data_IF_511103544403
#
_entry.id   IF_511103544403
#
_cell.length_a   1.000
_cell.length_b   1.000
_cell.length_c   1.000
_cell.angle_alpha   90.00
_cell.angle_beta   90.00
_cell.angle_gamma   90.00
#
_symmetry.space_group_name_H-M   'P 1'
#
loop_
_entity.id
_entity.type
_entity.pdbx_description
1 polymer ?
#
# COMPACT_ATOMS: atom_id res chain seq x y z
N UNK A 1 1.85 15.76 0.64
CA UNK A 1 1.30 14.73 0.56
C UNK A 1 2.24 13.12 0.64
N UNK A 2 2.85 12.95 -0.07
CA UNK A 2 4.25 12.24 -0.20
C UNK A 2 4.74 12.40 1.11
N UNK A 3 5.26 13.30 1.27
CA UNK A 3 6.22 13.87 2.77
C UNK A 3 5.79 13.39 4.01
N UNK A 4 4.06 13.64 4.17
CA UNK A 4 3.02 13.38 5.63
C UNK A 4 3.39 11.94 5.28
N UNK A 5 2.96 11.32 3.96
CA UNK A 5 3.25 9.55 4.26
C UNK A 5 4.37 8.71 4.79
N UNK A 6 5.51 9.95 4.03
CA UNK A 6 7.00 8.55 4.92
C UNK A 6 6.95 8.80 5.80
N UNK A 7 6.43 10.33 6.68
CA UNK A 7 6.92 10.34 7.82
C UNK A 7 6.07 9.59 8.62
N UNK A 8 4.29 9.68 8.39
CA UNK A 8 3.51 8.55 9.27
C UNK A 8 3.52 7.54 9.58
N UNK A 9 3.86 6.63 7.94
CA UNK A 9 4.24 4.87 7.92
C UNK A 9 5.60 4.64 8.93
N UNK A 10 6.55 5.02 8.49
CA UNK A 10 7.69 4.96 9.44
C UNK A 10 7.54 4.28 10.48
N UNK A 11 7.16 5.10 11.20
CA UNK A 11 6.39 5.31 12.66
C UNK A 11 5.21 4.16 13.36
N UNK A 12 4.74 4.21 12.43
CA UNK A 12 3.58 3.24 12.67
C UNK A 12 3.91 1.64 12.78
N UNK A 13 4.83 1.29 11.37
CA UNK A 13 5.08 -0.07 10.90
C UNK A 13 5.91 -0.27 12.42
N UNK A 14 7.02 0.29 13.08
CA UNK A 14 7.58 0.00 14.22
C UNK A 14 6.71 -0.45 15.53
N UNK A 15 5.42 0.66 15.82
CA UNK A 15 4.96 0.42 16.95
C UNK A 15 3.64 -0.32 16.69
N UNK A 16 3.08 -0.73 15.26
CA UNK A 16 2.57 -2.10 15.17
C UNK A 16 3.62 -3.74 15.33
N UNK A 17 4.73 -3.16 14.91
CA UNK A 17 5.84 -4.52 15.07
C UNK A 17 5.78 -5.04 16.77
N UNK A 18 5.78 -3.77 17.59
CA UNK A 18 5.91 -3.91 18.96
C UNK A 18 4.83 -4.62 19.00
N UNK A 19 3.24 -4.26 18.78
CA UNK A 19 2.39 -4.86 18.94
C UNK A 19 1.96 -5.99 18.72
N UNK A 20 2.38 -6.06 17.63
CA UNK A 20 1.75 -7.68 17.54
C UNK A 20 3.46 -8.77 18.08
N UNK A 21 4.50 -7.67 18.93
CA UNK A 21 5.05 -8.87 19.71
C UNK A 21 6.68 -9.39 18.90
N UNK A 22 6.44 -8.50 17.64
CA UNK A 22 7.90 -8.94 16.71
C UNK A 22 8.91 -8.90 17.96
N UNK A 23 9.20 -7.78 18.22
CA UNK A 23 9.81 -7.53 19.15
C UNK A 23 9.51 -6.55 20.39
N UNK A 24 10.38 -6.54 21.08
CA UNK A 24 10.03 -5.66 22.52
C UNK A 24 10.60 -4.30 21.84
N UNK A 25 10.07 -3.29 22.98
CA UNK A 25 10.21 -1.71 22.91
C UNK A 25 12.02 -1.57 23.06
N UNK A 26 12.53 -2.32 23.92
CA UNK A 26 14.27 -2.57 24.57
C UNK A 26 14.43 -3.50 23.00
N UNK A 27 14.03 -3.68 22.69
CA UNK A 27 14.65 -4.53 21.58
C UNK A 27 14.80 -3.66 19.87
N UNK A 28 13.58 -2.26 20.13
CA UNK A 28 13.23 -2.14 18.70
C UNK A 28 14.70 -0.83 19.17
N UNK A 29 14.73 -0.45 20.20
CA UNK A 29 15.89 0.79 20.68
C UNK A 29 17.07 0.19 20.19
N UNK A 30 17.21 -1.04 20.39
CA UNK A 30 18.59 -1.54 19.99
C UNK A 30 19.21 -1.66 18.72
N UNK A 31 17.59 -2.09 17.89
CA UNK A 31 18.29 -2.38 16.62
C UNK A 31 18.15 -1.10 16.00
N UNK A 32 17.31 0.14 16.43
CA UNK A 32 17.60 1.95 15.77
C UNK A 32 18.91 2.24 16.47
N UNK A 33 19.04 1.94 17.56
CA UNK A 33 20.87 1.96 18.15
C UNK A 33 21.96 1.76 17.20
N UNK A 34 21.97 0.20 16.62
CA UNK A 34 22.69 -0.51 16.21
C UNK A 34 23.02 0.11 14.71
N UNK A 35 21.50 0.66 14.12
CA UNK A 35 21.47 0.50 12.48
C UNK A 35 21.77 2.09 12.11
N UNK A 36 21.97 3.25 13.41
CA UNK A 36 22.25 4.47 13.30
C UNK A 36 23.87 4.48 13.37
N UNK A 37 24.87 3.65 13.96
CA UNK A 37 26.13 3.62 13.63
C UNK A 37 27.25 4.85 14.71
N UNK A 38 27.18 6.03 14.05
CA UNK A 38 27.91 7.22 15.11
C UNK A 38 26.58 7.90 15.99
N UNK A 39 27.31 7.75 17.17
CA UNK A 39 26.45 8.11 18.16
C UNK A 39 27.51 9.25 19.14
N UNK A 40 27.12 10.48 17.73
CA UNK A 40 27.31 11.99 18.00
C UNK A 40 26.40 12.68 19.14
N UNK A 41 26.81 13.60 20.59
CA UNK A 41 25.73 14.37 21.08
C UNK A 41 25.15 15.39 20.38
N UNK A 42 23.99 15.46 20.19
CA UNK A 42 23.15 16.26 19.66
C UNK A 42 23.16 16.00 18.08
N UNK A 43 23.25 14.52 17.89
CA UNK A 43 22.91 14.35 16.78
C UNK A 43 20.78 13.98 16.67
N UNK A 44 20.71 13.81 15.72
CA UNK A 44 19.11 13.85 15.14
C UNK A 44 18.53 12.70 15.92
N UNK A 45 19.53 11.40 15.84
CA UNK A 45 18.72 10.71 16.45
C UNK A 45 18.99 10.41 18.13
N UNK A 46 20.07 11.37 18.82
CA UNK A 46 19.90 11.57 20.26
C UNK A 46 18.43 12.44 20.66
N UNK A 47 18.54 13.72 20.17
CA UNK A 47 17.13 14.28 20.10
C UNK A 47 16.03 13.77 19.68
N UNK A 48 15.65 12.57 19.01
CA UNK A 48 14.46 12.03 18.63
C UNK A 48 14.48 10.85 19.06
N UNK A 49 15.14 9.56 18.80
CA UNK A 49 14.94 7.96 19.53
C UNK A 49 15.22 8.30 21.13
N UNK A 50 16.49 8.78 21.14
CA UNK A 50 17.00 8.78 22.39
C UNK A 50 16.30 9.28 23.56
N UNK A 51 15.65 10.71 23.26
CA UNK A 51 15.33 11.22 24.08
C UNK A 51 13.90 10.69 24.40
N UNK A 52 13.23 9.61 23.19
CA UNK A 52 11.77 9.24 23.22
C UNK A 52 11.96 7.81 24.36
N UNK A 53 13.39 7.31 24.35
CA UNK A 53 13.90 6.11 25.32
C UNK A 53 13.69 6.62 26.91
N UNK A 54 15.09 8.13 26.61
CA UNK A 54 14.75 8.05 28.46
C UNK A 54 13.82 8.79 28.80
N UNK A 55 12.56 9.19 28.07
CA UNK A 55 11.67 9.80 29.03
C UNK A 55 10.40 8.98 28.51
N UNK A 56 10.50 7.62 28.21
CA UNK A 56 9.68 6.88 28.27
C UNK A 56 10.03 6.12 30.11
N UNK A 57 10.96 6.08 29.97
CA UNK A 57 11.53 5.23 31.56
C UNK A 57 11.65 6.14 32.64
N UNK A 58 11.55 7.35 32.30
CA UNK A 58 11.51 8.84 33.80
C UNK A 58 10.46 8.70 33.96
N UNK A 59 9.07 8.68 33.24
CA UNK A 59 7.65 8.73 33.61
C UNK A 59 7.14 7.79 34.29
N UNK A 60 6.91 8.23 35.67
CA UNK A 60 6.26 6.62 36.05
C UNK A 60 4.77 7.15 36.35
N UNK A 61 4.27 7.82 35.55
CA UNK A 61 2.59 7.81 35.29
C UNK A 61 2.02 6.51 34.63
N UNK A 62 1.11 6.65 34.81
CA UNK A 62 0.23 5.24 34.73
C UNK A 62 0.00 4.24 33.28
N UNK A 63 0.94 5.19 31.91
CA UNK A 63 0.72 4.47 31.23
C UNK A 63 2.16 3.37 30.99
N UNK A 64 2.07 2.31 29.83
CA UNK A 64 3.46 1.34 30.05
C UNK A 64 4.26 2.63 28.69
N UNK A 65 5.54 1.28 29.25
CA UNK A 65 6.80 2.05 28.76
C UNK A 65 6.68 2.22 27.03
N UNK A 66 6.03 1.02 26.50
CA UNK A 66 5.58 1.21 25.18
C UNK A 66 5.20 2.15 24.42
N UNK A 67 4.20 2.73 25.60
CA UNK A 67 3.03 3.64 24.87
C UNK A 67 3.38 5.18 24.60
N UNK A 68 4.40 5.09 26.13
CA UNK A 68 5.40 6.76 26.38
C UNK A 68 6.55 6.81 25.04
N UNK A 69 7.48 5.53 25.16
CA UNK A 69 7.74 5.59 24.15
C UNK A 69 7.72 6.07 22.40
N UNK A 70 6.59 5.50 22.29
CA UNK A 70 6.04 5.59 20.59
C UNK A 70 5.34 6.70 20.53
N UNK A 71 4.91 7.41 21.65
CA UNK A 71 3.86 9.02 21.86
C UNK A 71 5.28 9.93 21.79
N UNK A 72 6.32 10.08 22.56
CA UNK A 72 7.87 10.79 22.37
C UNK A 72 8.13 10.54 21.09
N UNK A 73 8.29 9.19 20.46
CA UNK A 73 8.66 8.83 19.42
C UNK A 73 8.40 9.74 18.38
N UNK A 74 6.96 9.37 18.12
CA UNK A 74 5.86 10.45 16.85
C UNK A 74 6.34 11.71 16.82
N UNK A 75 6.57 12.50 18.53
CA UNK A 75 6.32 14.02 18.58
C UNK A 75 7.29 14.46 18.33
N UNK A 76 8.49 13.63 18.51
CA UNK A 76 9.77 14.32 18.23
C UNK A 76 10.24 14.27 16.73
N UNK A 77 9.53 13.27 15.99
CA UNK A 77 10.31 13.19 14.77
C UNK A 77 9.28 14.14 14.25
N UNK A 78 8.13 14.11 14.62
CA UNK A 78 6.80 15.40 13.89
C UNK A 78 7.44 16.51 13.96
N UNK A 79 8.27 17.04 15.11
CA UNK A 79 8.82 18.18 15.41
C UNK A 79 10.10 18.79 14.84
N UNK A 80 10.34 17.80 14.20
CA UNK A 80 12.05 17.71 13.10
C UNK A 80 11.51 17.63 11.92
N UNK A 81 10.76 16.51 11.43
CA UNK A 81 10.64 16.43 10.27
C UNK A 81 9.51 17.27 9.46
N UNK A 82 8.70 18.09 10.10
CA UNK A 82 7.57 18.54 9.59
C UNK A 82 8.03 20.10 9.23
N UNK A 83 8.68 20.83 9.83
CA UNK A 83 9.40 21.85 9.68
C UNK A 83 10.47 22.05 8.96
N UNK A 84 11.29 20.81 8.57
CA UNK A 84 12.43 20.53 7.33
C UNK A 84 11.37 20.36 6.05
N UNK A 85 10.22 19.53 6.14
CA UNK A 85 9.84 19.33 4.82
C UNK A 85 8.94 21.00 3.96
N UNK A 86 8.02 21.07 5.26
CA UNK A 86 7.87 22.57 5.06
C UNK A 86 9.15 23.54 4.59
N UNK A 87 10.19 23.83 5.20
CA UNK A 87 11.13 24.93 4.48
C UNK A 87 11.67 24.48 3.34
N UNK A 88 11.85 23.02 2.72
CA UNK A 88 11.84 22.49 2.18
C UNK A 88 11.66 22.41 0.75
N UNK A 89 10.04 22.68 1.09
CA UNK A 89 8.79 22.83 -0.16
C UNK A 89 9.24 24.16 -0.47
N UNK A 90 9.13 25.30 0.33
CA UNK A 90 9.10 26.73 0.01
C UNK A 90 10.27 27.37 -0.75
N UNK A 91 11.50 26.54 -0.17
CA UNK A 91 13.19 27.30 -0.94
C UNK A 91 13.00 26.13 -2.52
N UNK A 92 12.21 25.19 -2.48
CA UNK A 92 12.00 24.77 -3.92
C UNK A 92 10.46 25.17 -4.81
N UNK A 93 10.18 26.16 -4.48
CA UNK A 93 8.75 26.50 -4.51
C UNK A 93 8.30 26.58 -5.97
N UNK A 94 9.30 27.10 -6.44
CA UNK A 94 8.89 27.44 -8.52
C UNK A 94 9.62 25.98 -9.24
N UNK A 95 9.69 25.11 -8.73
CA UNK A 95 10.78 23.63 -9.89
C UNK A 95 9.51 23.18 -9.26
N UNK A 96 9.00 22.94 -7.50
CA UNK A 96 7.80 21.94 -7.53
C UNK A 96 6.07 22.34 -8.07
N UNK A 97 6.66 23.90 -8.25
CA UNK A 97 5.22 24.86 -8.11
C UNK A 97 5.10 24.65 -10.51
N UNK A 98 5.99 24.13 -11.09
CA UNK A 98 6.25 24.08 -12.27
C UNK A 98 6.59 22.40 -12.76
N UNK A 99 6.16 21.53 -11.72
CA UNK A 99 6.78 20.20 -11.76
C UNK A 99 7.85 19.33 -12.17
N UNK A 100 8.73 20.19 -12.16
CA UNK A 100 10.39 19.97 -12.69
C UNK A 100 11.32 19.81 -11.55
N UNK A 101 10.87 19.32 -10.16
CA UNK A 101 11.73 18.79 -8.94
C UNK A 101 11.13 17.11 -8.66
N UNK A 102 12.56 16.83 -9.08
CA UNK A 102 12.81 15.35 -9.36
C UNK A 102 13.03 14.03 -8.09
N UNK A 103 12.47 14.70 -6.79
CA UNK A 103 13.45 14.54 -6.20
C UNK A 103 12.12 14.85 -4.37
N UNK A 104 11.88 13.34 -3.83
CA UNK A 104 11.02 13.71 -2.76
C UNK A 104 10.91 14.79 -2.24
N UNK A 105 10.52 15.39 -0.96
CA UNK A 105 10.83 16.67 -0.30
C UNK A 105 11.49 16.09 1.08
N UNK A 106 12.04 15.09 1.70
CA UNK A 106 12.68 14.09 2.55
C UNK A 106 13.93 12.99 2.03
N UNK A 107 14.15 13.24 0.65
CA UNK A 107 14.87 12.64 0.17
C UNK A 107 16.29 12.83 -0.88
N UNK A 108 17.00 13.01 0.36
CA UNK A 108 18.21 14.27 0.48
C UNK A 108 19.52 13.52 1.23
N UNK A 109 20.71 14.33 1.66
CA UNK A 109 22.32 13.73 2.02
C UNK A 109 21.86 14.74 3.72
N UNK A 110 20.51 14.92 3.87
CA UNK A 110 20.17 15.56 5.36
C UNK A 110 19.99 14.26 6.31
N UNK A 111 20.32 14.31 7.17
CA UNK A 111 20.43 14.51 8.85
C UNK A 111 18.99 13.46 9.13
N UNK A 112 17.79 14.14 8.51
CA UNK A 112 16.51 14.49 8.65
C UNK A 112 16.36 13.01 7.50
N UNK A 113 16.57 12.89 6.41
CA UNK A 113 16.17 12.10 5.79
C UNK A 113 16.61 10.85 6.34
N UNK A 114 18.17 10.71 6.87
CA UNK A 114 18.86 9.64 6.87
C UNK A 114 17.67 9.20 8.42
N UNK A 115 17.70 9.66 9.19
CA UNK A 115 16.11 9.07 10.21
C UNK A 115 15.27 8.45 9.77
N UNK A 116 14.61 8.75 8.66
CA UNK A 116 13.29 8.16 7.95
C UNK A 116 13.88 6.62 7.16
N UNK A 117 15.86 6.61 7.02
CA UNK A 117 16.09 5.72 6.03
C UNK A 117 16.30 4.70 7.52
N UNK A 118 16.75 5.03 8.61
CA UNK A 118 16.84 4.83 9.62
C UNK A 118 15.38 3.66 9.90
N UNK A 119 14.65 4.22 9.94
CA UNK A 119 13.05 3.39 10.63
C UNK A 119 12.66 2.77 9.27
N UNK A 120 12.91 3.12 8.26
CA UNK A 120 12.52 1.75 7.05
C UNK A 120 13.74 0.93 6.79
N UNK A 121 14.85 0.68 7.23
CA UNK A 121 15.81 -0.04 7.46
C UNK A 121 15.67 -1.03 8.44
N UNK A 122 15.24 -0.60 9.55
CA UNK A 122 14.65 -1.32 10.89
C UNK A 122 13.66 -2.29 10.47
N UNK A 123 12.24 -1.66 9.74
CA UNK A 123 11.44 -2.25 9.37
C UNK A 123 11.71 -3.53 8.07
N UNK A 124 12.68 -3.33 7.45
CA UNK A 124 12.32 -3.78 6.42
C UNK A 124 13.31 -5.22 7.00
N UNK A 125 14.30 -4.83 7.86
CA UNK A 125 15.24 -5.98 8.63
C UNK A 125 14.38 -6.90 9.58
N UNK A 126 13.21 -6.00 10.29
CA UNK A 126 13.00 -7.35 11.63
C UNK A 126 11.52 -6.85 11.24
N UNK A 127 11.26 -6.29 10.59
CA UNK A 127 9.26 -6.40 10.47
C UNK A 127 8.76 -6.91 9.43
N UNK A 128 9.13 -6.93 8.03
CA UNK A 128 8.39 -7.09 7.01
C UNK A 128 9.33 -8.63 6.69
N UNK A 129 10.54 -8.92 6.68
CA UNK A 129 11.02 -9.86 6.74
C UNK A 129 10.69 -11.00 7.91
N UNK A 130 9.35 -11.06 8.65
CA UNK A 130 8.95 -11.85 9.48
C UNK A 130 8.19 -12.64 9.13
N UNK A 131 8.11 -14.49 9.32
CA UNK A 131 7.62 -15.39 8.67
C UNK A 131 6.14 -15.02 8.69
N UNK A 132 5.58 -14.70 9.76
CA UNK A 132 3.91 -14.58 9.55
C UNK A 132 3.60 -13.16 8.29
N UNK A 133 3.97 -12.21 8.56
CA UNK A 133 4.69 -11.38 7.18
C UNK A 133 4.55 -11.88 6.06
N UNK A 134 5.60 -12.40 6.06
CA UNK A 134 5.80 -13.13 4.22
C UNK A 134 4.91 -14.73 3.73
N UNK A 135 4.59 -14.64 4.40
CA UNK A 135 3.81 -15.82 4.89
C UNK A 135 2.30 -15.16 4.21
N UNK A 136 1.92 -14.25 4.78
CA UNK A 136 0.28 -13.15 4.41
C UNK A 136 0.49 -12.62 2.89
N UNK A 137 2.05 -12.05 2.54
CA UNK A 137 2.12 -11.97 1.50
C UNK A 137 1.95 -13.00 0.40
N UNK A 138 2.99 -14.46 0.27
CA UNK A 138 2.38 -15.22 -0.43
C UNK A 138 1.13 -15.43 -0.27
N UNK A 139 0.45 -15.87 0.25
CA UNK A 139 -1.26 -15.80 0.82
C UNK A 139 -1.72 -15.03 -0.05
N UNK A 140 -1.75 -13.70 -0.09
CA UNK A 140 -1.85 -12.92 -0.91
C UNK A 140 -1.77 -12.65 -2.47
N UNK A 141 -0.75 -12.78 -2.82
CA UNK A 141 -0.53 -12.80 -4.25
C UNK A 141 -0.99 -14.09 -4.84
N UNK A 142 -1.57 -15.43 -4.14
CA UNK A 142 -1.68 -16.67 -4.46
C UNK A 142 -3.31 -16.35 -4.59
N UNK A 143 -3.83 -15.46 -3.86
CA UNK A 143 -5.78 -15.36 -3.91
C UNK A 143 -5.96 -14.72 -5.15
N UNK A 144 -5.19 -13.81 -5.36
CA UNK A 144 -5.00 -12.45 -6.97
C UNK A 144 -5.29 -13.31 -7.82
N UNK A 145 -3.95 -13.86 -7.96
CA UNK A 145 -3.50 -15.10 -9.14
C UNK A 145 -4.58 -15.88 -9.43
N UNK A 146 -5.05 -16.55 -8.15
CA UNK A 146 -5.90 -17.57 -8.51
C UNK A 146 -7.54 -16.62 -8.81
N UNK A 147 -8.36 -15.52 -8.21
CA UNK A 147 -9.15 -14.63 -8.98
C UNK A 147 -8.98 -14.47 -10.22
N UNK A 148 -7.63 -13.68 -10.75
CA UNK A 148 -7.66 -14.12 -12.16
C UNK A 148 -7.54 -14.82 -12.88
N UNK A 149 -7.04 -16.03 -12.67
CA UNK A 149 -7.56 -17.25 -13.36
C UNK A 149 -8.50 -17.78 -13.79
N UNK A 150 -9.98 -17.20 -12.52
CA UNK A 150 -11.30 -17.89 -11.95
C UNK A 150 -11.85 -16.77 -13.43
N UNK A 151 -11.52 -15.29 -13.53
CA UNK A 151 -12.29 -14.77 -14.18
C UNK A 151 -11.79 -15.05 -16.01
N UNK A 152 -10.53 -15.92 -16.18
CA UNK A 152 -9.79 -15.45 -17.10
C UNK A 152 -10.92 -16.17 -18.70
N UNK A 153 -12.00 -17.07 -18.13
CA UNK A 153 -12.96 -17.36 -18.91
C UNK A 153 -13.87 -16.11 -19.99
N UNK A 154 -13.78 -15.01 -19.09
CA UNK A 154 -14.24 -13.75 -19.61
C UNK A 154 -13.43 -13.16 -20.83
N UNK A 155 -12.02 -13.44 -20.35
CA UNK A 155 -11.12 -12.44 -21.26
C UNK A 155 -10.57 -13.47 -22.67
N UNK A 156 -11.52 -15.05 -22.31
CA UNK A 156 -11.00 -15.80 -23.84
C UNK A 156 -12.32 -15.84 -25.06
N UNK A 157 -13.21 -15.24 -24.12
CA UNK A 157 -14.95 -14.68 -25.17
C UNK A 157 -13.91 -14.15 -26.27
N UNK A 158 -14.46 -14.39 -27.71
CA UNK A 158 -14.20 -13.29 -28.86
C UNK A 158 -14.77 -11.84 -28.38
N UNK A 159 -15.06 -10.60 -29.02
CA UNK A 159 -15.47 -9.93 -28.70
C UNK A 159 -17.11 -9.39 -29.17
N UNK A 160 -17.40 -10.41 -30.37
CA UNK A 160 -18.63 -10.43 -30.50
C UNK A 160 -19.66 -11.38 -29.68
N UNK A 161 -19.17 -12.48 -28.83
CA UNK A 161 -19.40 -13.09 -27.66
C UNK A 161 -19.80 -12.29 -26.14
N UNK A 162 -18.58 -11.76 -26.09
CA UNK A 162 -18.40 -11.08 -24.81
C UNK A 162 -19.55 -9.58 -24.76
N UNK A 163 -19.56 -8.93 -26.43
CA UNK A 163 -20.56 -7.95 -26.17
C UNK A 163 -22.18 -8.43 -26.32
N UNK A 164 -22.54 -9.63 -27.24
CA UNK A 164 -23.53 -10.29 -26.78
C UNK A 164 -24.09 -10.92 -25.37
N UNK A 165 -22.66 -10.79 -23.99
CA UNK A 165 -23.35 -11.35 -23.23
C UNK A 165 -23.17 -10.13 -22.00
N UNK A 166 -22.57 -8.98 -22.66
CA UNK A 166 -22.73 -7.39 -21.67
C UNK A 166 -24.24 -7.02 -22.56
N UNK A 167 -24.74 -7.10 -23.78
CA UNK A 167 -26.08 -6.56 -23.73
C UNK A 167 -27.00 -7.32 -23.44
N UNK A 168 -27.72 -8.83 -23.15
CA UNK A 168 -28.57 -10.01 -23.42
C UNK A 168 -28.20 -10.43 -21.77
N UNK A 169 -26.89 -10.13 -21.07
CA UNK A 169 -26.62 -10.61 -19.67
C UNK A 169 -26.73 -11.81 -19.19
N UNK A 170 -27.47 -12.84 -19.47
CA UNK A 170 -27.88 -13.98 -19.85
C UNK A 170 -27.27 -14.78 -20.68
N UNK A 171 -26.29 -15.36 -21.42
CA UNK A 171 -26.63 -15.94 -22.60
C UNK A 171 -26.18 -17.50 -22.41
N UNK A 172 -27.06 -18.31 -22.64
CA UNK A 172 -27.37 -19.67 -22.34
C UNK A 172 -26.59 -20.98 -22.84
N UNK A 173 -25.81 -20.12 -23.66
CA UNK A 173 -24.01 -21.03 -24.56
C UNK A 173 -23.11 -20.71 -23.56
N UNK A 174 -23.00 -19.70 -22.44
CA UNK A 174 -21.94 -19.13 -21.94
C UNK A 174 -22.56 -19.23 -20.60
N UNK A 175 -22.79 -20.63 -20.00
CA UNK A 175 -23.27 -20.72 -18.30
C UNK A 175 -22.48 -19.85 -17.81
N UNK A 176 -21.12 -20.53 -17.72
CA UNK A 176 -20.28 -20.07 -16.70
C UNK A 176 -19.44 -18.89 -16.59
N UNK A 177 -19.34 -17.83 -17.50
CA UNK A 177 -19.31 -16.83 -17.93
C UNK A 177 -20.33 -15.56 -17.58
N UNK A 178 -21.61 -15.82 -18.32
CA UNK A 178 -22.75 -15.52 -17.58
C UNK A 178 -22.88 -14.95 -15.96
N UNK A 179 -22.38 -16.48 -15.33
CA UNK A 179 -22.33 -15.96 -14.26
C UNK A 179 -21.48 -15.14 -13.53
N UNK A 180 -20.18 -15.75 -13.91
CA UNK A 180 -18.98 -14.68 -13.88
C UNK A 180 -19.03 -13.36 -13.92
N UNK A 181 -20.13 -12.82 -15.25
CA UNK A 181 -20.04 -11.87 -15.73
C UNK A 181 -21.19 -10.96 -14.24
N UNK A 182 -22.23 -11.70 -14.03
CA UNK A 182 -22.94 -11.04 -12.96
C UNK A 182 -22.09 -10.81 -11.88
N UNK A 183 -20.94 -11.37 -11.24
CA UNK A 183 -20.34 -11.21 -10.10
C UNK A 183 -19.84 -9.44 -9.94
N UNK A 184 -19.07 -9.31 -10.92
CA UNK A 184 -18.49 -7.94 -11.41
C UNK A 184 -19.52 -6.97 -10.99
N UNK A 185 -18.61 -6.07 -9.89
CA UNK A 185 -19.79 -5.06 -10.05
C UNK A 185 -20.58 -4.44 -10.28
N UNK A 186 -21.87 -3.82 -10.75
CA UNK A 186 -22.64 -2.99 -11.52
C UNK A 186 -21.48 -2.01 -12.04
N UNK A 187 -21.01 -1.32 -11.05
CA UNK A 187 -20.45 0.24 -11.79
C UNK A 187 -19.18 0.02 -12.50
N UNK A 188 -18.39 -1.17 -12.29
CA UNK A 188 -17.30 -1.37 -13.53
C UNK A 188 -17.97 -1.66 -14.50
N UNK A 189 -19.14 -2.42 -14.18
CA UNK A 189 -19.64 -3.01 -16.07
C UNK A 189 -20.13 -1.60 -16.57
N UNK A 190 -20.81 -0.76 -15.83
CA UNK A 190 -21.00 0.50 -16.18
C UNK A 190 -20.03 1.39 -16.59
N UNK A 191 -18.74 1.26 -16.18
CA UNK A 191 -17.91 1.82 -16.62
C UNK A 191 -17.22 1.36 -18.16
N UNK A 192 -17.22 0.20 -18.01
CA UNK A 192 -16.68 -0.44 -19.60
C UNK A 192 -17.69 -0.74 -20.23
N UNK A 193 -19.14 -0.71 -20.61
CA UNK A 193 -19.80 -0.07 -21.27
C UNK A 193 -19.69 1.56 -21.60
N UNK A 194 -19.79 2.44 -20.76
CA UNK A 194 -19.19 3.50 -20.74
C UNK A 194 -17.95 4.38 -22.06
N UNK A 195 -16.95 3.59 -21.52
CA UNK A 195 -15.72 3.52 -22.34
C UNK A 195 -16.06 2.59 -23.66
N UNK A 196 -16.42 1.75 -23.69
CA UNK A 196 -16.31 0.87 -25.43
C UNK A 196 -17.50 1.68 -25.51
N UNK A 197 -18.74 2.42 -25.54
CA UNK A 197 -19.78 2.81 -26.37
C UNK A 197 -18.89 4.20 -27.02
N UNK A 198 -18.04 4.96 -26.69
CA UNK A 198 -17.35 6.36 -27.15
C UNK A 198 -16.58 5.76 -28.83
N UNK A 199 -16.49 4.35 -28.93
CA UNK A 199 -15.62 3.57 -30.08
C UNK A 199 -16.60 3.36 -30.93
N UNK A 200 -16.86 3.67 -32.36
CA UNK A 200 -17.24 3.15 -32.95
C UNK A 200 -16.41 1.50 -33.34
N UNK A 201 -17.85 0.58 -33.82
CA UNK A 201 -17.68 -0.62 -33.55
C UNK A 201 -17.09 -1.19 -35.02
N UNK A 202 -17.20 -0.35 -36.17
CA UNK A 202 -16.32 -0.29 -37.18
C UNK A 202 -15.15 -0.30 -37.41
N UNK A 203 -14.28 0.52 -36.63
CA UNK A 203 -13.39 0.89 -37.07
C UNK A 203 -12.32 -0.47 -36.92
N UNK A 204 -11.25 -0.32 -37.17
CA UNK A 204 -10.21 -1.51 -37.59
C UNK A 204 -9.61 -1.71 -35.86
N UNK A 205 -9.36 -0.54 -35.15
CA UNK A 205 -8.80 -0.49 -34.01
C UNK A 205 -9.61 -1.20 -32.50
N UNK A 206 -10.96 -1.30 -32.95
CA UNK A 206 -12.50 -1.38 -31.89
C UNK A 206 -12.09 -2.75 -31.11
N UNK A 207 -11.59 -3.42 -31.89
CA UNK A 207 -11.21 -5.14 -30.89
C UNK A 207 -10.40 -5.22 -30.46
N UNK A 208 -9.22 -4.11 -30.23
CA UNK A 208 -8.22 -3.68 -29.56
C UNK A 208 -8.23 -2.87 -28.15
N UNK A 209 -9.14 -2.04 -28.72
CA UNK A 209 -9.60 -0.91 -27.60
C UNK A 209 -10.79 -1.99 -26.65
N UNK A 210 -11.25 -2.69 -27.38
CA UNK A 210 -12.65 -3.53 -26.54
C UNK A 210 -11.64 -4.00 -25.74
N UNK A 211 -10.90 -5.21 -25.73
CA UNK A 211 -10.22 -5.68 -25.11
C UNK A 211 -9.52 -5.67 -24.13
N UNK A 212 -8.81 -4.15 -24.39
CA UNK A 212 -8.27 -2.99 -23.34
C UNK A 212 -9.24 -2.91 -22.21
N UNK A 213 -10.68 -2.21 -22.44
CA UNK A 213 -11.28 -2.49 -21.24
C UNK A 213 -11.93 -3.02 -20.70
N UNK A 214 -11.84 -4.55 -21.36
CA UNK A 214 -12.40 -5.97 -20.90
C UNK A 214 -11.23 -6.33 -19.54
N UNK A 215 -10.02 -5.92 -20.30
CA UNK A 215 -8.93 -6.19 -19.39
C UNK A 215 -9.12 -5.35 -18.05
N UNK A 216 -9.03 -4.03 -18.35
CA UNK A 216 -9.56 -3.23 -17.26
C UNK A 216 -10.49 -2.85 -16.27
N UNK A 217 -11.61 -3.81 -17.16
CA UNK A 217 -13.08 -4.16 -16.18
C UNK A 217 -12.80 -5.09 -14.74
N UNK A 218 -11.99 -6.33 -15.35
CA UNK A 218 -11.72 -7.40 -14.39
C UNK A 218 -10.46 -6.55 -13.46
N UNK A 219 -9.44 -6.38 -14.14
CA UNK A 219 -8.83 -5.42 -13.30
C UNK A 219 -9.53 -4.32 -11.96
N UNK A 220 -10.18 -3.39 -12.20
CA UNK A 220 -11.46 -2.59 -11.35
C UNK A 220 -11.66 -3.28 -10.41
N UNK A 221 -12.20 -4.73 -10.78
CA UNK A 221 -12.92 -5.71 -10.05
C UNK A 221 -12.21 -6.17 -8.85
N UNK A 222 -10.98 -6.69 -9.26
CA UNK A 222 -9.43 -7.52 -8.53
C UNK A 222 -9.52 -6.29 -7.22
N UNK A 223 -9.12 -5.20 -7.62
CA UNK A 223 -8.39 -4.31 -7.04
C UNK A 223 -9.02 -3.03 -6.29
N UNK A 224 -10.73 -3.26 -6.54
CA UNK A 224 -11.67 -2.80 -5.92
C UNK A 224 -11.98 -3.87 -4.41
N UNK A 225 -11.71 -4.89 -4.43
CA UNK A 225 -11.85 -5.83 -3.26
C UNK A 225 -10.75 -5.47 -2.53
N UNK A 226 -11.50 -5.40 -1.13
CA UNK A 226 -10.88 -5.99 0.31
C UNK A 226 -10.14 -7.04 0.13
N UNK A 227 -8.94 -6.84 1.37
CA UNK A 227 -8.26 -8.41 1.67
C UNK A 227 -9.05 -9.38 2.06
N UNK A 228 -10.07 -9.49 2.60
CA UNK A 228 -10.79 -10.45 3.56
C UNK A 228 -12.19 -10.83 2.11
N UNK A 229 -12.68 -9.83 1.74
CA UNK A 229 -13.19 -10.33 0.43
C UNK A 229 -12.89 -10.78 -0.20
N UNK A 230 -11.61 -10.26 -1.23
CA UNK A 230 -10.74 -11.42 -2.18
C UNK A 230 -10.28 -12.58 -1.33
N UNK A 231 -10.05 -13.03 -0.46
CA UNK A 231 -9.70 -14.30 0.50
C UNK A 231 -10.86 -14.83 0.48
N UNK A 232 -11.96 -14.74 0.98
CA UNK A 232 -13.59 -15.22 0.83
C UNK A 232 -13.79 -15.61 -0.52
N UNK A 233 -13.85 -15.13 -1.71
CA UNK A 233 -14.23 -15.15 -2.86
C UNK A 233 -13.46 -16.01 -3.70
N UNK A 234 -11.86 -16.02 -3.56
CA UNK A 234 -11.15 -16.90 -3.98
C UNK A 234 -11.58 -18.65 -3.17
N UNK A 235 -12.14 -18.53 -2.39
CA UNK A 235 -12.22 -19.66 -1.33
C UNK A 235 -13.43 -20.35 -1.93
N UNK A 236 -14.76 -19.34 -1.88
CA UNK A 236 -15.94 -19.68 -2.37
C UNK A 236 -15.92 -20.44 -3.82
N UNK A 237 -15.37 -19.86 -4.84
CA UNK A 237 -14.96 -20.08 -6.11
C UNK A 237 -14.11 -21.21 -6.21
N UNK A 238 -13.42 -21.94 -5.33
CA UNK A 238 -12.87 -22.55 -5.40
C UNK A 238 -13.33 -23.70 -4.95
N UNK A 239 -14.45 -23.90 -4.25
CA UNK A 239 -15.54 -24.70 -3.52
C UNK A 239 -14.76 -25.55 -2.71
N UNK A 240 -13.75 -24.52 -1.62
CA UNK A 240 -12.63 -25.33 -0.15
C UNK A 240 -13.54 -24.71 0.80
N UNK A 241 -14.67 -23.91 0.64
CA UNK A 241 -15.78 -23.34 2.14
C UNK A 241 -16.92 -24.14 2.25
#
# INVERSE_FOLDING_TARGET
MEAADDISYCVADLEDAVEKRIFSVEGLYQHLYDAWGNHEKGSLFSQVVENAWEKSRSNSLSRSTEDQFFMYLRVNTLNKLVPYAAERFIDNIDQIYHGEFNHALLEDDSSFSQLLELYKNVAMRHVFSHPEVEQLELQGYRVITGLLEIYRPLLQLSAEEFSELVEKERVRRLPIESRLFHKLSPRHRLAYVESVSKFDRQQPEWPVLEFYYRCRLIQDYISGMTDLYAWDEYRKLMAVE
#
